data_IF_043625475231
#
_entry.id   IF_043625475231
#
_cell.length_a   1.000
_cell.length_b   1.000
_cell.length_c   1.000
_cell.angle_alpha   90.00
_cell.angle_beta   90.00
_cell.angle_gamma   90.00
#
_symmetry.space_group_name_H-M   'P 1'
#
loop_
_entity.id
_entity.type
_entity.pdbx_description
1 polymer ?
#
# COMPACT_ATOMS: atom_id res chain seq x y z
N UNK A 1 -8.16 -13.44 3.81
CA UNK A 1 -8.17 -13.56 2.15
C UNK A 1 -6.99 -14.85 1.45
N UNK A 2 -7.34 -15.42 0.29
CA UNK A 2 -5.97 -16.30 0.02
C UNK A 2 -5.72 -15.21 -1.27
N UNK A 3 -4.58 -14.28 -1.17
CA UNK A 3 -3.95 -13.77 -1.85
C UNK A 3 -2.27 -14.20 -2.59
N UNK A 4 -2.43 -14.37 -3.45
CA UNK A 4 -0.91 -14.82 -4.40
C UNK A 4 0.19 -13.98 -3.46
N UNK A 5 1.59 -14.18 -3.64
CA UNK A 5 2.33 -13.15 -3.29
C UNK A 5 2.52 -11.69 -4.41
N UNK A 6 2.08 -12.25 -5.56
CA UNK A 6 1.72 -10.88 -6.55
C UNK A 6 0.72 -10.14 -6.12
N UNK A 7 -0.21 -10.62 -6.21
CA UNK A 7 -2.02 -9.86 -5.85
C UNK A 7 -1.67 -9.30 -4.11
N UNK A 8 -0.73 -10.21 -3.65
CA UNK A 8 -0.49 -8.94 -2.52
C UNK A 8 0.16 -7.43 -2.37
N UNK A 9 1.28 -7.80 -3.27
CA UNK A 9 1.93 -6.43 -3.94
C UNK A 9 0.76 -5.65 -4.13
N UNK A 10 0.88 -6.07 -5.34
CA UNK A 10 -0.98 -5.21 -6.16
C UNK A 10 -1.67 -4.55 -5.03
N UNK A 11 -2.13 -5.12 -4.63
CA UNK A 11 -3.20 -4.44 -3.26
C UNK A 11 -2.33 -3.90 -2.64
N UNK A 12 -1.51 -3.76 -1.78
CA UNK A 12 -0.29 -3.08 -1.44
C UNK A 12 -0.38 -1.69 -2.08
N UNK A 13 -0.14 -1.67 -3.15
CA UNK A 13 0.44 -0.62 -4.10
C UNK A 13 -0.87 0.29 -4.35
N UNK A 14 -2.28 -0.16 -4.35
CA UNK A 14 -3.63 -0.04 -4.52
C UNK A 14 -3.95 1.20 -3.15
N UNK A 15 -3.76 0.09 -1.71
CA UNK A 15 -3.76 0.71 -0.58
C UNK A 15 -2.93 1.95 -0.30
N UNK A 16 -1.59 1.89 -1.05
CA UNK A 16 -0.66 3.24 -0.82
C UNK A 16 -1.46 4.42 -1.84
N UNK A 17 -1.42 4.34 -3.15
CA UNK A 17 -1.16 4.93 -4.13
C UNK A 17 -3.05 5.26 -4.85
N UNK A 18 -3.76 4.56 -4.56
CA UNK A 18 -5.26 4.51 -5.15
C UNK A 18 -6.23 5.21 -4.19
N UNK A 19 -6.82 5.88 -3.87
CA UNK A 19 -7.57 6.58 -2.71
C UNK A 19 -9.22 5.60 -2.25
N UNK A 20 -9.43 5.39 -3.71
CA UNK A 20 -10.50 4.26 -3.89
C UNK A 20 -10.63 3.27 -3.35
N UNK A 21 -9.41 2.34 -3.56
CA UNK A 21 -9.05 0.99 -3.01
C UNK A 21 -9.26 1.14 -1.29
N UNK A 22 -8.49 2.30 -1.14
CA UNK A 22 -8.06 2.36 0.41
C UNK A 22 -9.49 2.62 1.05
N UNK A 23 -10.32 3.54 0.49
CA UNK A 23 -11.52 3.15 1.04
C UNK A 23 -12.44 2.44 0.95
N UNK A 24 -12.59 1.54 0.01
CA UNK A 24 -13.52 0.61 -0.50
C UNK A 24 -12.76 -1.16 1.02
N UNK A 25 -11.50 -1.10 1.11
CA UNK A 25 -10.54 -1.74 1.78
C UNK A 25 -11.29 -1.41 3.78
N UNK A 26 -11.10 -0.19 3.76
CA UNK A 26 -11.26 0.83 5.25
C UNK A 26 -13.11 0.24 5.34
N UNK A 27 -14.11 -0.19 4.18
CA UNK A 27 -15.22 -0.70 3.92
C UNK A 27 -15.62 -1.90 4.13
N UNK A 28 -14.53 -2.94 3.32
CA UNK A 28 -14.56 -4.56 4.03
C UNK A 28 -14.58 -4.87 5.17
N UNK A 29 -13.34 -4.39 5.75
CA UNK A 29 -12.99 -3.98 6.66
C UNK A 29 -14.19 -4.13 7.72
N UNK A 30 -14.83 -3.10 7.89
CA UNK A 30 -16.18 -2.52 8.85
C UNK A 30 -17.44 -3.49 8.54
N UNK A 31 -17.28 -4.04 7.30
CA UNK A 31 -18.53 -4.64 7.06
C UNK A 31 -18.10 -6.25 7.34
N UNK A 32 -16.97 -6.44 8.23
CA UNK A 32 -16.48 -7.62 8.48
C UNK A 32 -16.16 -8.80 7.08
N UNK A 33 -16.23 -8.21 6.33
CA UNK A 33 -15.67 -9.15 4.48
C UNK A 33 -14.44 -9.55 4.94
N UNK A 34 -13.51 -8.61 5.54
CA UNK A 34 -11.94 -8.93 6.00
C UNK A 34 -11.84 -9.34 7.38
N UNK A 35 -11.41 -10.26 8.00
CA UNK A 35 -11.74 -10.28 9.27
C UNK A 35 -10.06 -10.71 9.71
N UNK A 36 -9.09 -11.24 9.09
CA UNK A 36 -7.73 -11.59 9.26
C UNK A 36 -6.74 -10.74 9.44
N UNK A 37 -6.92 -10.52 10.65
CA UNK A 37 -6.00 -9.29 11.12
C UNK A 37 -4.71 -9.68 10.93
N UNK A 38 -4.23 -10.56 11.32
CA UNK A 38 -2.64 -10.70 10.85
C UNK A 38 -2.15 -10.46 9.20
N UNK A 39 -3.30 -10.57 8.50
CA UNK A 39 -3.48 -9.92 6.66
C UNK A 39 -3.60 -8.75 6.21
N UNK A 40 -4.10 -8.42 7.71
CA UNK A 40 -4.74 -6.39 6.86
C UNK A 40 -3.31 -5.53 8.09
N UNK A 41 -2.94 -6.56 8.59
CA UNK A 41 -1.53 -5.61 9.38
C UNK A 41 -0.47 -6.08 8.50
N UNK A 42 -0.35 -6.68 8.11
CA UNK A 42 0.50 -7.39 6.92
C UNK A 42 0.24 -6.09 5.61
N UNK A 43 -0.92 -5.88 5.21
CA UNK A 43 -0.99 -5.38 3.97
C UNK A 43 -0.73 -3.71 4.41
N UNK A 44 -1.09 -3.31 5.58
CA UNK A 44 -0.96 -1.89 6.06
C UNK A 44 0.63 -1.22 6.31
N UNK A 45 1.20 -2.50 6.55
CA UNK A 45 2.54 -2.35 6.71
C UNK A 45 3.53 -2.37 5.30
N UNK A 46 2.88 -3.09 4.42
CA UNK A 46 3.68 -3.62 3.22
C UNK A 46 3.45 -2.02 2.62
N UNK A 47 1.50 -1.47 2.37
CA UNK A 47 1.16 -0.08 1.70
C UNK A 47 2.42 1.11 2.94
N UNK A 48 2.35 0.93 3.88
CA UNK A 48 3.08 1.91 4.59
C UNK A 48 4.73 2.27 4.31
N UNK A 49 4.71 0.77 3.70
CA UNK A 49 6.22 1.09 3.32
C UNK A 49 6.83 1.50 1.74
N UNK A 50 5.95 1.17 1.34
CA UNK A 50 6.10 1.90 -0.67
C UNK A 50 6.00 3.37 -0.16
N UNK A 51 5.66 4.18 0.75
CA UNK A 51 5.69 5.46 1.00
C UNK A 51 7.26 6.02 1.77
N UNK A 52 8.19 5.28 2.23
CA UNK A 52 9.56 5.17 2.44
C UNK A 52 10.51 5.90 1.64
N UNK A 53 11.51 6.40 1.86
CA UNK A 53 12.58 6.73 0.83
C UNK A 53 12.84 5.52 -0.20
N UNK A 54 12.86 6.21 -1.51
CA UNK A 54 13.59 4.65 -2.69
C UNK A 54 14.77 3.99 -1.99
N UNK A 55 14.88 2.88 -2.11
CA UNK A 55 15.69 1.97 -2.18
C UNK A 55 17.26 2.57 -3.05
N UNK A 56 18.71 2.52 -2.08
CA UNK A 56 19.80 3.16 -2.99
C UNK A 56 20.63 1.75 -3.72
N UNK A 57 20.00 0.58 -2.92
CA UNK A 57 20.84 -0.14 -3.91
C UNK A 57 19.79 -1.63 -3.47
N UNK A 58 20.36 -2.59 -4.84
CA UNK A 58 19.16 -3.58 -4.87
C UNK A 58 18.61 -3.40 -6.44
N UNK A 59 18.53 -4.73 -6.94
CA UNK A 59 18.28 -4.92 -8.47
C UNK A 59 16.48 -4.44 -8.27
N UNK A 60 16.14 -3.05 -8.97
CA UNK A 60 14.65 -2.65 -9.11
C UNK A 60 15.33 -1.68 -10.36
N UNK A 61 14.47 -2.39 -11.47
CA UNK A 61 14.98 -1.35 -12.68
C UNK A 61 14.32 -0.34 -12.43
N UNK A 62 14.94 0.96 -13.51
CA UNK A 62 14.53 2.54 -13.35
C UNK A 62 13.54 2.73 -13.62
N UNK A 63 12.40 2.29 -14.26
CA UNK A 63 11.16 2.38 -14.87
C UNK A 63 10.25 2.29 -13.70
N UNK A 64 10.92 0.67 -12.88
CA UNK A 64 9.61 0.99 -11.44
C UNK A 64 10.09 1.95 -10.62
N UNK A 65 11.51 2.43 -9.90
CA UNK A 65 11.48 3.50 -9.41
C UNK A 65 11.15 4.71 -9.97
N UNK A 66 10.86 4.84 -11.09
CA UNK A 66 10.22 6.06 -11.73
C UNK A 66 9.04 6.15 -11.60
N UNK A 67 8.60 5.41 -11.60
CA UNK A 67 6.79 4.99 -11.12
C UNK A 67 6.48 5.16 -9.96
N UNK A 68 7.17 4.32 -8.81
CA UNK A 68 6.99 4.36 -7.74
C UNK A 68 7.21 6.28 -7.46
N UNK A 69 8.59 6.82 -7.69
CA UNK A 69 8.66 8.22 -7.38
C UNK A 69 7.56 8.67 -7.29
N UNK A 70 6.91 8.80 -8.78
CA UNK A 70 5.61 9.17 -8.97
C UNK A 70 4.66 8.89 -8.82
N UNK A 71 4.26 7.67 -8.16
CA UNK A 71 3.29 7.62 -7.04
C UNK A 71 3.07 8.29 -5.69
N UNK A 72 4.20 8.26 -5.14
CA UNK A 72 4.58 8.96 -4.20
C UNK A 72 4.43 10.33 -4.33
N UNK A 73 4.71 10.94 -5.13
CA UNK A 73 4.56 12.41 -5.01
C UNK A 73 3.48 12.89 -5.46
N UNK A 74 2.48 11.65 -6.24
CA UNK A 74 0.65 12.06 -6.73
C UNK A 74 -0.16 11.74 -5.32
N UNK A 75 0.35 10.86 -4.94
CA UNK A 75 -0.79 10.16 -3.34
C UNK A 75 -0.44 11.60 -2.00
N UNK A 76 0.19 12.62 -2.52
CA UNK A 76 0.34 13.59 -0.55
C UNK A 76 -0.49 13.95 -0.81
N UNK A 77 -1.02 14.60 -1.97
CA UNK A 77 -2.38 15.40 -2.02
C UNK A 77 -3.67 14.45 -1.02
N UNK A 78 -3.43 13.07 -1.17
CA UNK A 78 -4.79 12.37 -0.34
C UNK A 78 -4.77 12.15 0.85
N UNK A 79 -3.21 12.03 1.74
CA UNK A 79 -2.28 11.53 2.67
C UNK A 79 -2.14 10.54 3.24
N UNK A 80 -2.23 9.00 2.29
CA UNK A 80 -3.01 7.78 2.47
C UNK A 80 -2.17 7.22 3.54
N UNK A 81 -1.11 7.88 4.08
CA UNK A 81 -0.39 7.22 5.13
C UNK A 81 -1.11 7.50 6.55
N UNK A 82 -1.67 8.44 6.56
CA UNK A 82 -2.56 8.84 8.20
C UNK A 82 -3.60 8.21 8.03
N UNK A 83 -4.20 7.92 6.51
CA UNK A 83 -5.33 7.16 6.89
C UNK A 83 -4.73 5.39 6.81
N UNK A 84 -3.83 4.85 6.79
CA UNK A 84 -3.24 3.65 7.08
C UNK A 84 -3.30 3.79 8.50
N UNK A 85 -2.62 4.98 8.85
CA UNK A 85 -2.31 4.62 10.73
C UNK A 85 -3.59 4.50 11.27
N UNK A 86 -4.48 5.29 10.97
CA UNK A 86 -6.31 5.34 11.29
C UNK A 86 -6.56 4.27 11.50
N UNK A 87 -6.76 3.36 10.36
CA UNK A 87 -7.26 2.22 10.41
C UNK A 87 -6.76 1.59 11.10
N UNK A 88 -5.03 1.31 11.52
CA UNK A 88 -4.10 0.35 12.03
C UNK A 88 -4.21 0.96 13.47
N UNK A 89 -4.61 1.99 14.18
CA UNK A 89 -5.24 2.65 15.36
C UNK A 89 -6.58 1.68 15.76
N UNK A 90 -7.71 2.26 14.99
CA UNK A 90 -8.61 1.61 15.48
C UNK A 90 -8.94 0.06 15.81
N UNK A 91 -7.95 -0.81 14.62
CA UNK A 91 -8.12 -1.93 14.76
C UNK A 91 -7.15 -2.92 15.67
N UNK A 92 -6.49 -1.31 16.50
CA UNK A 92 -5.21 -2.00 17.35
C UNK A 92 -4.31 -2.36 17.10
N UNK A 93 -3.92 -2.20 15.72
CA UNK A 93 -2.90 -3.55 15.15
C UNK A 93 -1.20 -2.41 14.95
N UNK A 94 0.02 -3.26 15.15
CA UNK A 94 1.29 -3.24 15.63
C UNK A 94 1.51 -3.09 14.21
N UNK A 95 1.65 -1.40 13.74
CA UNK A 95 2.45 -1.51 12.19
C UNK A 95 3.49 -0.89 11.96
N UNK A 96 4.19 -0.74 12.81
CA UNK A 96 5.82 -0.47 12.98
C UNK A 96 6.25 -0.96 12.18
N UNK A 97 7.06 0.46 11.06
CA UNK A 97 8.20 0.06 10.83
C UNK A 97 9.57 -0.25 11.27
N UNK A 98 10.43 -0.90 10.80
CA UNK A 98 11.77 -1.31 11.00
C UNK A 98 12.60 -0.72 10.10
N UNK A 99 12.20 -0.34 8.92
CA UNK A 99 13.14 -0.06 7.99
C UNK A 99 13.01 1.27 7.52
N UNK A 100 13.51 2.50 7.34
CA UNK A 100 13.44 3.49 6.54
C UNK A 100 13.16 3.93 5.46
N UNK A 101 13.84 3.05 4.49
CA UNK A 101 13.36 2.85 2.79
C UNK A 101 12.49 1.92 2.67
N UNK A 102 12.25 2.18 1.02
CA UNK A 102 11.31 0.59 0.48
C UNK A 102 12.48 -0.37 0.36
N UNK A 103 11.54 -1.57 0.48
CA UNK A 103 12.54 -2.90 -0.12
C UNK A 103 12.63 -2.74 -1.49
N UNK A 104 13.71 -3.64 -1.78
CA UNK A 104 14.29 -3.25 -3.08
C UNK A 104 12.73 -4.41 -3.67
N UNK A 105 12.88 -5.81 -3.62
CA UNK A 105 11.40 -6.80 -3.49
C UNK A 105 10.27 -6.05 -3.19
N UNK A 106 9.75 -4.76 -3.05
CA UNK A 106 8.25 -4.39 -3.45
C UNK A 106 8.50 -3.26 -4.24
N UNK A 107 9.83 -3.22 -4.54
CA UNK A 107 9.70 -2.53 -6.19
C UNK A 107 9.58 -2.71 -7.58
N UNK A 108 8.38 -3.12 -8.07
CA UNK A 108 8.03 -3.45 -9.04
C UNK A 108 7.06 -2.35 -10.14
N UNK A 109 7.14 -2.75 -11.43
CA UNK A 109 6.81 -2.04 -12.16
C UNK A 109 5.34 -2.27 -12.50
N UNK A 110 4.49 -2.41 -10.85
CA UNK A 110 2.98 -2.09 -11.11
C UNK A 110 1.93 -0.36 -11.54
N UNK A 111 1.40 -1.87 -12.40
CA UNK A 111 0.18 -0.38 -12.76
C UNK A 111 -1.07 -0.13 -11.95
N UNK A 112 -1.05 1.07 -11.37
CA UNK A 112 -2.76 1.60 -10.49
C UNK A 112 -3.64 1.68 -11.48
N UNK A 113 -4.72 0.63 -11.24
CA UNK A 113 -6.02 1.07 -11.97
C UNK A 113 -6.05 2.58 -12.82
N UNK A 114 -6.69 3.00 -13.25
CA UNK A 114 -7.43 4.15 -13.69
C UNK A 114 -8.50 4.80 -12.77
N UNK A 115 -7.82 6.00 -12.43
CA UNK A 115 -9.34 7.11 -11.71
C UNK A 115 -10.13 7.01 -12.99
N UNK A 116 -11.27 5.46 -13.24
CA UNK A 116 -12.41 5.73 -13.23
C UNK A 116 -12.93 6.15 -12.83
N UNK A 117 -14.22 6.79 -12.67
CA UNK A 117 -15.56 6.38 -11.86
C UNK A 117 -16.21 4.94 -11.89
N UNK A 118 -16.19 4.38 -11.22
CA UNK A 118 -17.17 3.06 -11.28
C UNK A 118 -18.56 3.52 -10.84
N UNK A 119 -19.71 3.91 -11.49
CA UNK A 119 -20.26 3.92 -11.89
C UNK A 119 -21.36 2.98 -11.29
#
# INVERSE_FOLDING_TARGET
MNLTPREKLQLAYELAFFPPRLSEFWREIRENKITERAEITELIKMALCLHLALPESGYASTRALKRLAYYQACSKLFVPETFLINIAAKLNLNVRLEQNRVPGNMVRDIGLPPFTHAH
#
